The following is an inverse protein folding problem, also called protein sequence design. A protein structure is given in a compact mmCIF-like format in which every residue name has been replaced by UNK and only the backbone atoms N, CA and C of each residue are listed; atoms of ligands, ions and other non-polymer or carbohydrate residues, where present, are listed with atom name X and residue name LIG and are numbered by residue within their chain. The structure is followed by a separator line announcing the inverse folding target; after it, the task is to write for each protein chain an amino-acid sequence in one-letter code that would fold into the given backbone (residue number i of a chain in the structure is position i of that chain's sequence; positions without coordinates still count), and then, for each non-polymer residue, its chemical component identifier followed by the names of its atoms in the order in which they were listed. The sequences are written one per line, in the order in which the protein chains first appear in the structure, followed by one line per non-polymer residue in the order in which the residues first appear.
data_IF_245424359436
#
_entry.id   IF_245424359436
#
_cell.length_a   1.000
_cell.length_b   1.000
_cell.length_c   1.000
_cell.angle_alpha   90.00
_cell.angle_beta   90.00
_cell.angle_gamma   90.00
#
_symmetry.space_group_name_H-M   'P 1'
#
loop_
_entity.id
_entity.type
_entity.pdbx_description
1 polymer ?
#
# COMPACT_ATOMS: atom_id res chain seq x y z
N UNK A 1 -0.31 23.12 20.56
CA UNK A 1 -1.84 22.80 20.34
C UNK A 1 -2.35 23.85 19.30
N UNK A 2 -2.11 24.81 18.83
CA UNK A 2 -2.16 25.90 17.44
C UNK A 2 -2.01 24.53 16.23
N UNK A 3 -1.14 23.39 16.29
CA UNK A 3 -1.39 23.21 15.37
C UNK A 3 -2.54 21.80 15.09
N UNK A 4 -2.69 21.48 16.09
CA UNK A 4 -4.28 20.47 16.22
C UNK A 4 -5.44 21.45 15.70
N UNK A 5 -5.51 22.84 16.49
CA UNK A 5 -6.62 23.45 16.62
C UNK A 5 -6.94 23.47 15.13
N UNK A 6 -5.81 24.21 14.27
CA UNK A 6 -5.31 24.42 13.17
C UNK A 6 -5.93 22.97 12.16
N UNK A 7 -5.58 21.90 12.64
CA UNK A 7 -5.88 20.68 12.02
C UNK A 7 -7.38 19.99 11.72
N UNK A 8 -7.81 20.48 13.11
CA UNK A 8 -9.63 19.75 13.62
C UNK A 8 -10.25 21.01 12.78
N UNK A 9 -10.19 22.29 12.62
CA UNK A 9 -10.80 22.95 12.14
C UNK A 9 -10.79 22.76 10.44
N UNK A 10 -9.48 22.38 10.22
CA UNK A 10 -9.61 22.93 8.19
C UNK A 10 -10.00 21.09 8.46
N UNK A 11 -10.27 20.04 9.08
CA UNK A 11 -11.00 18.78 8.58
C UNK A 11 -12.28 19.04 8.46
N UNK A 12 -13.23 20.45 9.41
CA UNK A 12 -14.28 20.68 9.28
C UNK A 12 -14.99 21.14 7.72
N UNK A 13 -13.85 21.69 7.48
CA UNK A 13 -13.96 22.51 6.00
C UNK A 13 -13.72 22.20 4.75
N UNK A 14 -13.00 20.76 5.08
CA UNK A 14 -12.09 20.09 4.02
C UNK A 14 -12.96 20.25 2.81
N UNK A 15 -14.61 19.75 2.44
CA UNK A 15 -15.34 20.21 1.08
C UNK A 15 -15.16 21.20 1.17
N UNK A 16 -14.81 22.54 1.36
CA UNK A 16 -15.16 23.80 0.81
C UNK A 16 -13.93 23.97 0.41
N UNK A 17 -13.40 23.95 0.64
CA UNK A 17 -11.82 24.41 0.96
C UNK A 17 -11.09 23.46 -0.05
N UNK A 18 -10.97 22.28 0.04
CA UNK A 18 -10.29 21.38 -0.56
C UNK A 18 -10.74 21.74 -2.56
N UNK A 19 -9.70 21.37 -3.41
CA UNK A 19 -10.13 21.37 -4.69
C UNK A 19 -10.70 19.70 -5.62
N UNK A 20 -10.17 18.86 -4.58
CA UNK A 20 -10.43 17.52 -5.21
C UNK A 20 -11.57 17.19 -3.91
N UNK A 21 -12.51 15.80 -5.10
CA UNK A 21 -13.88 15.57 -4.54
C UNK A 21 -13.43 14.62 -3.37
N UNK A 22 -13.43 15.50 -2.30
CA UNK A 22 -13.86 14.64 -0.97
C UNK A 22 -14.52 14.23 -0.50
N UNK A 23 -15.26 13.20 0.02
CA UNK A 23 -16.34 13.25 1.09
C UNK A 23 -16.16 12.65 2.70
N UNK A 24 -16.97 12.96 3.47
CA UNK A 24 -16.58 12.35 4.94
C UNK A 24 -17.33 11.52 5.38
N UNK A 25 -16.32 10.42 5.79
CA UNK A 25 -16.90 8.88 6.22
C UNK A 25 -18.35 8.69 6.99
N UNK A 26 -18.93 7.77 6.70
CA UNK A 26 -21.17 7.74 7.58
C UNK A 26 -20.79 6.54 7.80
N UNK A 27 -21.41 5.94 8.97
CA UNK A 27 -22.07 5.17 9.62
C UNK A 27 -23.30 4.95 8.79
N UNK A 28 -23.91 3.21 8.65
CA UNK A 28 -25.11 2.98 7.95
C UNK A 28 -25.95 4.09 8.01
N UNK A 29 -26.18 4.76 9.32
CA UNK A 29 -27.09 5.49 9.86
C UNK A 29 -27.44 6.78 9.59
N UNK A 30 -26.27 7.42 9.02
CA UNK A 30 -26.00 8.53 8.32
C UNK A 30 -25.16 9.54 8.96
N UNK A 31 -24.64 8.90 10.07
CA UNK A 31 -23.94 9.94 11.17
C UNK A 31 -22.19 9.70 10.80
N UNK A 32 -21.74 11.34 10.69
CA UNK A 32 -20.61 11.25 10.35
C UNK A 32 -19.33 10.48 11.48
N UNK A 33 -18.65 9.55 10.68
CA UNK A 33 -17.61 8.73 12.15
C UNK A 33 -17.21 9.87 12.61
N UNK A 34 -16.71 10.04 13.57
CA UNK A 34 -15.95 10.78 14.57
C UNK A 34 -14.47 10.98 14.43
N UNK A 35 -13.70 11.66 14.27
CA UNK A 35 -11.96 12.13 14.17
C UNK A 35 -12.00 11.87 15.62
N UNK A 36 -10.75 11.09 15.71
CA UNK A 36 -10.42 10.83 17.34
C UNK A 36 -8.25 11.07 17.10
N UNK A 37 -8.20 11.99 18.51
CA UNK A 37 -6.72 12.12 18.97
C UNK A 37 -6.61 11.02 19.88
N UNK A 38 -5.71 10.10 19.65
CA UNK A 38 -4.94 9.29 20.02
C UNK A 38 -3.34 9.81 20.72
N UNK A 39 -2.68 9.63 21.54
CA UNK A 39 -1.73 9.96 22.32
C UNK A 39 -0.74 8.74 22.97
N UNK A 40 -0.08 8.61 23.36
CA UNK A 40 0.91 7.43 23.88
C UNK A 40 2.26 8.33 24.90
N UNK A 41 1.72 8.19 26.17
CA UNK A 41 2.58 8.18 27.38
C UNK A 41 3.26 7.33 27.84
N UNK A 42 4.49 7.56 28.37
CA UNK A 42 5.15 6.58 29.31
C UNK A 42 4.42 6.32 30.55
N UNK A 43 4.30 5.46 31.10
CA UNK A 43 3.90 4.72 31.94
C UNK A 43 5.13 5.04 33.34
N UNK A 44 4.99 4.93 34.45
CA UNK A 44 6.33 5.29 35.93
C UNK A 44 7.40 4.14 35.15
N UNK A 45 8.50 4.71 35.26
CA UNK A 45 9.68 3.85 34.70
C UNK A 45 9.70 4.27 33.53
N UNK A 46 9.54 4.97 32.81
CA UNK A 46 10.02 5.26 31.16
C UNK A 46 10.26 3.51 30.28
N UNK A 47 9.35 2.51 30.71
CA UNK A 47 9.98 1.51 29.96
C UNK A 47 8.52 1.33 29.58
N UNK A 48 7.21 1.22 30.07
CA UNK A 48 6.07 0.82 29.38
C UNK A 48 5.10 2.45 28.50
N UNK A 49 4.45 1.99 28.11
CA UNK A 49 3.67 3.18 27.08
C UNK A 49 2.07 2.76 27.53
N UNK A 50 1.79 3.85 27.54
CA UNK A 50 0.34 3.36 27.86
C UNK A 50 -0.61 4.57 26.68
N UNK A 51 -1.67 4.41 25.40
CA UNK A 51 -2.39 4.66 24.64
C UNK A 51 -3.29 5.23 25.70
N UNK A 52 -3.72 6.65 25.15
CA UNK A 52 -5.31 7.04 25.50
C UNK A 52 -5.51 7.88 24.06
N UNK A 53 -6.98 7.58 24.20
CA UNK A 53 -7.89 8.36 22.76
C UNK A 53 -8.91 9.13 23.02
N UNK A 54 -9.18 9.87 23.05
CA UNK A 54 -10.64 10.40 22.62
C UNK A 54 -11.28 11.29 21.61
N UNK A 55 -12.45 10.91 21.45
CA UNK A 55 -12.84 11.01 20.07
C UNK A 55 -13.34 12.18 19.85
N UNK A 56 -13.21 13.17 18.62
CA UNK A 56 -13.92 14.70 18.17
C UNK A 56 -14.66 14.53 17.33
N UNK A 57 -16.02 14.52 17.68
CA UNK A 57 -17.47 14.17 16.70
C UNK A 57 -16.98 15.69 15.88
N UNK A 58 -17.56 15.46 14.72
CA UNK A 58 -17.47 16.66 13.90
C UNK A 58 -18.77 17.97 14.21
N UNK A 59 -19.83 17.45 14.79
CA UNK A 59 -20.78 18.27 15.18
C UNK A 59 -20.14 19.63 16.12
N UNK A 60 -19.56 18.91 17.42
CA UNK A 60 -19.22 19.66 18.15
C UNK A 60 -18.15 20.80 18.22
N UNK A 61 -17.20 20.32 16.90
CA UNK A 61 -16.42 21.18 16.34
C UNK A 61 -17.50 22.25 15.34
N UNK A 62 -17.96 22.07 14.62
CA UNK A 62 -18.93 22.78 13.80
C UNK A 62 -19.40 23.86 14.72
N UNK A 63 -19.85 23.10 15.54
CA UNK A 63 -21.11 24.24 16.22
C UNK A 63 -20.45 25.58 16.84
N UNK A 64 -18.91 25.46 17.17
CA UNK A 64 -17.99 26.25 17.95
C UNK A 64 -17.24 27.24 17.06
N UNK A 65 -17.61 28.57 16.93
CA UNK A 65 -16.97 29.37 16.35
C UNK A 65 -15.41 29.43 16.29
N UNK A 66 -14.71 28.82 17.62
CA UNK A 66 -13.35 29.88 17.92
C UNK A 66 -13.14 28.12 18.57
N UNK A 67 -12.76 26.92 17.87
CA UNK A 67 -12.69 25.78 18.27
C UNK A 67 -10.88 26.07 19.01
N UNK A 68 -11.39 24.90 20.38
CA UNK A 68 -10.26 25.16 20.93
C UNK A 68 -9.48 23.74 21.94
N UNK A 69 -8.78 23.19 21.42
CA UNK A 69 -8.56 21.68 21.17
C UNK A 69 -7.90 21.49 23.14
N UNK A 70 -7.16 22.71 23.51
CA UNK A 70 -6.66 22.98 24.95
C UNK A 70 -7.96 22.99 26.11
N UNK A 71 -8.98 23.00 25.45
CA UNK A 71 -10.49 23.06 25.88
C UNK A 71 -11.15 22.18 26.28
N UNK A 72 -10.96 21.62 24.85
CA UNK A 72 -11.92 20.61 24.87
C UNK A 72 -11.38 18.98 25.62
N UNK A 73 -9.90 18.86 25.28
CA UNK A 73 -9.31 17.98 26.34
C UNK A 73 -9.28 18.08 27.50
N UNK A 74 -9.37 19.34 28.03
CA UNK A 74 -9.99 19.43 30.07
C UNK A 74 -11.31 19.43 30.40
N UNK A 75 -11.87 19.36 29.48
CA UNK A 75 -13.89 19.43 29.79
C UNK A 75 -13.77 17.58 30.18
N UNK A 76 -13.11 16.94 28.73
CA UNK A 76 -13.24 15.55 28.58
C UNK A 76 -12.30 14.23 29.79
N UNK A 77 -11.64 15.27 30.60
CA UNK A 77 -10.83 14.81 31.66
C UNK A 77 -9.59 14.09 30.53
N UNK A 78 -8.86 14.74 29.68
CA UNK A 78 -8.15 14.17 28.96
C UNK A 78 -6.31 15.10 29.37
N UNK A 79 -5.44 14.67 29.59
CA UNK A 79 -4.53 15.86 29.95
C UNK A 79 -3.22 15.02 29.06
N UNK A 80 -2.80 16.45 28.44
CA UNK A 80 -1.35 16.15 27.63
C UNK A 80 -0.44 16.59 28.35
N UNK A 81 0.21 15.53 29.11
CA UNK A 81 1.19 15.24 29.78
C UNK A 81 2.63 15.06 28.99
N UNK A 82 3.16 16.24 28.41
CA UNK A 82 4.42 16.61 27.49
C UNK A 82 5.54 15.85 28.16
N UNK A 83 5.61 15.97 29.26
CA UNK A 83 6.93 15.60 29.91
C UNK A 83 6.87 14.10 29.48
N UNK A 84 5.95 13.21 29.58
CA UNK A 84 5.89 11.66 29.77
C UNK A 84 4.82 11.43 28.13
N UNK A 85 4.35 12.73 26.99
CA UNK A 85 4.35 11.88 25.70
C UNK A 85 5.35 11.55 24.79
N UNK A 86 5.43 10.30 23.89
CA UNK A 86 6.30 10.23 23.04
C UNK A 86 5.30 10.35 21.80
N UNK A 87 4.04 10.21 21.28
CA UNK A 87 3.64 10.53 20.26
C UNK A 87 2.23 11.02 20.42
N UNK A 88 1.67 12.02 19.42
CA UNK A 88 -0.09 11.99 19.67
C UNK A 88 -0.07 12.02 18.54
N UNK A 89 -1.43 11.29 17.97
CA UNK A 89 -2.08 11.22 16.59
C UNK A 89 -3.22 11.87 16.21
N UNK A 90 -3.37 12.66 15.65
CA UNK A 90 -4.90 12.74 15.09
C UNK A 90 -5.47 12.40 14.00
N UNK A 91 -6.42 11.89 13.68
CA UNK A 91 -6.45 10.54 13.20
C UNK A 91 -8.27 10.50 12.47
N UNK A 92 -8.00 11.23 11.01
CA UNK A 92 -9.06 10.79 10.11
C UNK A 92 -9.82 10.24 8.96
N UNK A 93 -11.08 9.89 8.74
CA UNK A 93 -11.21 9.30 7.47
C UNK A 93 -11.75 9.92 6.81
N UNK A 94 -11.62 9.97 5.27
CA UNK A 94 -12.24 10.74 4.00
C UNK A 94 -12.45 9.64 2.87
N UNK A 95 -13.52 9.95 2.08
CA UNK A 95 -13.54 9.08 1.08
C UNK A 95 -13.32 10.14 -0.29
N UNK A 96 -13.03 9.31 -1.10
CA UNK A 96 -11.86 10.20 -1.96
C UNK A 96 -12.48 9.72 -3.63
N UNK A 97 -13.08 10.42 -4.68
CA UNK A 97 -13.07 9.96 -5.54
C UNK A 97 -11.93 10.04 -6.94
N UNK A 98 -10.94 9.54 -7.48
CA UNK A 98 -10.55 10.09 -8.76
C UNK A 98 -10.92 9.89 -9.99
N UNK A 99 -11.12 10.30 -10.52
CA UNK A 99 -11.58 10.75 -12.48
C UNK A 99 -10.53 10.25 -13.28
N UNK A 100 -10.59 9.36 -13.92
CA UNK A 100 -9.49 8.98 -15.17
C UNK A 100 -9.99 10.06 -16.29
N UNK A 101 -9.12 10.48 -16.99
CA UNK A 101 -9.74 11.02 -18.37
C UNK A 101 -8.33 10.39 -19.65
N UNK A 102 -9.11 10.05 -20.91
CA UNK A 102 -10.43 10.29 -21.12
C UNK A 102 -11.25 9.81 -20.62
N UNK A 103 -12.94 9.68 -20.58
CA UNK A 103 -13.74 9.57 -19.45
C UNK A 103 -14.13 8.06 -20.52
N UNK A 104 -13.74 7.45 -21.74
CA UNK A 104 -14.52 6.63 -22.31
C UNK A 104 -14.91 5.33 -21.88
N UNK A 105 -13.81 4.40 -20.59
CA UNK A 105 -14.14 3.20 -20.62
C UNK A 105 -13.49 2.55 -18.76
N UNK A 106 -13.74 3.22 -17.90
CA UNK A 106 -13.78 2.97 -16.75
C UNK A 106 -14.48 3.98 -15.77
N UNK A 107 -15.13 2.85 -14.87
CA UNK A 107 -15.48 3.89 -13.58
C UNK A 107 -14.65 4.91 -12.99
N UNK A 108 -14.87 5.77 -12.08
CA UNK A 108 -14.03 6.32 -11.16
C UNK A 108 -13.50 5.15 -10.06
N UNK A 109 -12.13 5.64 -9.59
CA UNK A 109 -11.68 4.85 -8.30
C UNK A 109 -12.13 5.48 -7.38
N UNK A 110 -12.71 4.86 -6.55
CA UNK A 110 -12.83 5.44 -5.25
C UNK A 110 -11.74 4.92 -4.48
N UNK A 111 -11.68 5.92 -3.06
CA UNK A 111 -10.53 5.45 -2.20
C UNK A 111 -10.86 5.80 -0.52
N UNK A 112 -10.66 4.90 0.06
CA UNK A 112 -10.54 5.40 1.59
C UNK A 112 -9.63 5.58 2.02
N UNK A 113 -9.21 6.91 2.70
CA UNK A 113 -8.24 7.38 3.16
C UNK A 113 -8.05 7.69 4.33
N UNK A 114 -7.33 6.59 4.85
CA UNK A 114 -7.42 6.98 6.50
C UNK A 114 -6.24 7.84 6.79
N UNK A 115 -6.20 8.77 7.22
CA UNK A 115 -5.30 10.11 7.49
C UNK A 115 -5.07 10.09 8.75
N UNK A 116 -3.32 10.24 9.28
CA UNK A 116 -3.01 10.05 10.48
C UNK A 116 -2.33 11.34 10.71
N UNK A 117 -2.11 12.55 11.47
CA UNK A 117 -1.09 13.70 11.71
C UNK A 117 -0.59 13.63 12.81
N UNK A 118 0.53 12.66 12.40
CA UNK A 118 1.54 12.47 13.93
C UNK A 118 2.33 13.60 14.35
N UNK A 119 2.11 13.51 15.71
CA UNK A 119 3.41 14.30 16.55
C UNK A 119 3.74 13.79 17.56
N UNK A 120 5.67 13.59 16.73
CA UNK A 120 6.93 12.67 17.34
C UNK A 120 7.35 13.89 18.04
N UNK A 121 7.49 13.00 19.77
CA UNK A 121 8.21 13.64 20.77
C UNK A 121 9.15 12.77 21.20
N UNK A 122 9.52 11.05 20.75
CA UNK A 122 10.19 10.26 20.99
C UNK A 122 11.66 10.29 21.37
N UNK A 123 12.73 11.50 20.41
CA UNK A 123 13.53 12.50 21.16
C UNK A 123 13.66 13.24 22.25
N UNK A 124 13.01 13.65 22.36
CA UNK A 124 12.46 14.46 23.75
C UNK A 124 13.30 16.20 23.66
N UNK A 125 13.85 15.96 22.82
CA UNK A 125 14.71 16.99 22.26
C UNK A 125 14.49 18.37 22.52
N UNK A 126 12.88 18.88 22.64
CA UNK A 126 12.07 20.42 23.39
C UNK A 126 11.99 20.14 21.50
N UNK A 127 12.08 19.86 20.44
CA UNK A 127 11.48 19.70 19.11
C UNK A 127 10.13 18.53 18.95
N UNK A 128 9.19 18.67 18.77
CA UNK A 128 8.37 17.72 17.87
C UNK A 128 8.05 17.76 16.71
N UNK A 129 8.50 16.36 15.82
CA UNK A 129 8.05 16.76 14.59
C UNK A 129 6.83 16.07 14.00
N UNK A 130 6.20 16.96 13.14
CA UNK A 130 4.84 16.95 12.73
C UNK A 130 4.89 16.26 11.27
N UNK A 131 4.48 15.03 10.83
CA UNK A 131 3.97 14.44 10.02
C UNK A 131 2.60 13.86 9.64
N UNK A 132 2.18 13.88 8.04
CA UNK A 132 1.29 13.46 7.94
C UNK A 132 1.48 12.42 7.27
N UNK A 133 0.53 11.09 7.62
CA UNK A 133 0.58 9.87 7.08
C UNK A 133 -0.77 9.59 6.24
N UNK A 134 -0.76 8.93 5.38
CA UNK A 134 -2.08 8.82 4.54
C UNK A 134 -2.06 7.26 4.15
N UNK A 135 -2.76 6.16 4.41
CA UNK A 135 -3.66 4.82 4.06
C UNK A 135 -4.82 5.08 3.36
N UNK A 136 -4.23 4.53 2.24
CA UNK A 136 -5.54 4.54 0.90
C UNK A 136 -5.48 3.05 0.75
N UNK A 137 -7.33 2.71 0.85
CA UNK A 137 -7.79 2.05 0.47
C UNK A 137 -8.52 1.89 -0.76
N UNK A 138 -8.48 1.32 -1.46
CA UNK A 138 -9.11 1.13 -2.57
C UNK A 138 -10.93 0.46 -2.61
N UNK A 139 -11.33 1.30 -2.86
CA UNK A 139 -13.08 0.78 -2.72
C UNK A 139 -13.90 0.83 -4.17
N UNK A 140 -14.96 -0.38 -4.16
CA UNK A 140 -15.71 0.08 -4.93
C UNK A 140 -16.64 1.02 -5.46
N UNK A 141 -16.73 1.69 -6.39
CA UNK A 141 -17.84 2.53 -6.30
C UNK A 141 -19.27 1.79 -6.56
N UNK A 142 -19.92 2.11 -5.55
CA UNK A 142 -21.32 1.83 -6.03
C UNK A 142 -22.09 2.73 -6.56
N UNK A 143 -22.85 2.36 -7.84
CA UNK A 143 -23.62 3.01 -8.69
C UNK A 143 -24.93 2.41 -8.57
N UNK A 144 -25.71 2.74 -7.13
CA UNK A 144 -27.22 2.58 -7.09
C UNK A 144 -27.75 3.10 -8.65
N UNK A 145 -27.79 2.32 -9.41
CA UNK A 145 -29.23 2.00 -10.83
C UNK A 145 -27.55 1.88 -12.05
N UNK A 146 -26.75 1.68 -11.55
CA UNK A 146 -25.92 0.97 -13.03
C UNK A 146 -25.26 -0.12 -12.31
N UNK A 147 -25.44 -1.13 -12.30
CA UNK A 147 -24.82 -2.52 -11.84
C UNK A 147 -24.38 -3.24 -13.44
N UNK A 148 -23.15 -1.92 -13.79
CA UNK A 148 -21.83 -2.33 -14.89
C UNK A 148 -21.64 -3.56 -13.77
N UNK A 149 -21.28 -4.54 -13.84
CA UNK A 149 -20.46 -5.80 -13.69
C UNK A 149 -19.27 -4.83 -13.67
N UNK A 150 -18.31 -4.99 -12.82
CA UNK A 150 -17.04 -4.50 -12.79
C UNK A 150 -16.10 -5.39 -14.16
N UNK A 151 -16.38 -5.00 -14.91
CA UNK A 151 -15.74 -5.11 -15.91
C UNK A 151 -14.16 -5.83 -16.13
N UNK A 152 -13.57 -6.84 -15.98
CA UNK A 152 -12.77 -7.38 -15.32
C UNK A 152 -11.57 -5.96 -16.06
N UNK A 153 -10.14 -5.84 -15.55
CA UNK A 153 -8.85 -5.38 -16.02
C UNK A 153 -8.92 -5.65 -17.60
N UNK A 154 -9.36 -4.64 -18.57
CA UNK A 154 -9.56 -4.62 -19.55
C UNK A 154 -9.09 -6.24 -20.60
N UNK A 155 -10.46 -7.02 -21.01
CA UNK A 155 -10.19 -8.44 -21.34
C UNK A 155 -8.61 -8.75 -22.18
N UNK A 156 -8.43 -7.39 -23.18
CA UNK A 156 -7.33 -7.49 -23.96
C UNK A 156 -6.17 -7.99 -22.80
N UNK A 157 -5.75 -7.15 -21.57
CA UNK A 157 -5.04 -6.78 -20.96
C UNK A 157 -4.44 -8.18 -20.48
N UNK A 158 -5.29 -8.95 -20.16
CA UNK A 158 -5.28 -10.01 -18.89
C UNK A 158 -4.98 -11.27 -20.32
N UNK A 159 -5.64 -11.24 -21.42
CA UNK A 159 -5.51 -11.86 -22.65
C UNK A 159 -3.53 -12.14 -22.85
N UNK A 160 -3.43 -10.19 -23.08
CA UNK A 160 -1.62 -10.39 -23.06
C UNK A 160 -1.00 -10.62 -22.55
N UNK A 161 -1.27 -10.95 -20.97
CA UNK A 161 -0.71 -11.43 -19.63
C UNK A 161 -0.53 -12.57 -20.24
N UNK A 162 -1.43 -13.65 -20.29
CA UNK A 162 -1.47 -14.83 -20.04
C UNK A 162 -0.83 -15.38 -21.57
N UNK A 163 -0.62 -14.87 -22.79
CA UNK A 163 0.09 -14.90 -23.67
C UNK A 163 1.65 -15.04 -23.86
N UNK A 164 1.84 -13.41 -23.14
CA UNK A 164 3.23 -13.31 -22.40
C UNK A 164 3.84 -14.48 -21.71
N UNK A 165 2.83 -14.61 -20.76
CA UNK A 165 3.37 -16.12 -19.69
C UNK A 165 3.94 -17.12 -20.59
N UNK A 166 2.66 -17.72 -21.54
CA UNK A 166 3.12 -18.91 -22.01
C UNK A 166 4.21 -18.84 -23.19
N UNK A 167 4.89 -17.38 -23.65
CA UNK A 167 5.86 -17.28 -24.62
C UNK A 167 7.55 -17.20 -23.23
N UNK A 168 7.11 -16.56 -22.28
CA UNK A 168 8.30 -17.26 -21.51
C UNK A 168 8.06 -18.21 -20.96
N UNK A 169 7.30 -19.03 -20.66
CA UNK A 169 7.82 -20.73 -20.21
C UNK A 169 7.92 -21.51 -21.11
N UNK A 170 7.57 -20.91 -22.53
CA UNK A 170 8.40 -22.26 -23.74
C UNK A 170 9.53 -21.78 -24.14
N UNK A 171 10.10 -20.08 -24.26
CA UNK A 171 11.54 -19.47 -23.74
C UNK A 171 12.24 -20.05 -22.99
N UNK A 172 11.81 -20.32 -21.52
CA UNK A 172 12.59 -20.90 -20.24
C UNK A 172 12.73 -22.01 -20.92
N UNK A 173 11.86 -22.81 -21.01
CA UNK A 173 11.68 -24.75 -21.06
C UNK A 173 12.68 -25.14 -22.76
N UNK A 174 12.70 -24.02 -23.34
CA UNK A 174 13.91 -24.06 -24.60
C UNK A 174 15.14 -23.88 -24.39
N UNK A 175 15.31 -22.99 -23.77
CA UNK A 175 16.73 -21.80 -23.15
C UNK A 175 17.51 -23.46 -22.42
N UNK A 176 16.68 -23.78 -21.23
CA UNK A 176 16.71 -24.97 -19.92
C UNK A 176 17.56 -25.87 -20.72
N UNK A 177 16.99 -26.39 -21.85
CA UNK A 177 17.31 -27.42 -22.58
C UNK A 177 18.68 -27.17 -23.37
N UNK A 178 18.90 -26.12 -24.35
CA UNK A 178 19.95 -26.10 -24.22
C UNK A 178 21.44 -25.59 -23.22
N UNK A 179 21.03 -25.39 -22.35
CA UNK A 179 22.04 -25.27 -20.87
C UNK A 179 22.25 -26.34 -20.98
N UNK A 180 21.37 -27.06 -20.21
CA UNK A 180 21.57 -29.18 -19.45
C UNK A 180 22.66 -29.33 -21.07
N UNK A 181 21.86 -29.50 -22.14
CA UNK A 181 22.90 -30.42 -23.14
C UNK A 181 24.44 -29.76 -23.49
N UNK A 182 24.19 -28.41 -22.90
CA UNK A 182 25.90 -27.92 -23.29
C UNK A 182 26.42 -28.00 -21.80
N UNK A 183 26.03 -28.04 -20.58
CA UNK A 183 26.61 -28.91 -19.17
C UNK A 183 27.09 -30.31 -20.04
N UNK A 184 26.27 -31.41 -20.06
CA UNK A 184 26.44 -32.53 -20.19
C UNK A 184 27.49 -33.26 -20.84
N UNK A 185 27.69 -31.79 -22.31
CA UNK A 185 28.59 -32.08 -23.06
C UNK A 185 29.93 -31.49 -22.77
N UNK A 186 29.48 -30.40 -22.04
CA UNK A 186 30.92 -30.35 -21.13
C UNK A 186 31.52 -30.93 -20.07
N UNK A 187 30.70 -32.09 -19.39
CA UNK A 187 30.49 -32.96 -18.13
C UNK A 187 31.72 -34.05 -19.29
N UNK A 188 31.44 -34.31 -20.68
CA UNK A 188 31.77 -35.06 -21.67
C UNK A 188 33.21 -35.06 -21.85
N UNK A 189 33.22 -33.60 -21.98
CA UNK A 189 34.65 -33.33 -22.84
C UNK A 189 35.90 -33.22 -21.52
N UNK A 190 35.20 -33.17 -20.26
CA UNK A 190 35.92 -33.05 -18.84
C UNK A 190 36.59 -34.43 -18.35
N UNK A 191 35.78 -35.18 -18.78
CA UNK A 191 35.90 -36.55 -18.69
C UNK A 191 36.59 -37.43 -20.20
N UNK A 192 36.65 -36.51 -21.09
CA UNK A 192 37.25 -37.57 -21.94
C UNK A 192 39.13 -36.88 -21.70
N UNK A 193 39.24 -35.33 -21.66
CA UNK A 193 40.63 -34.78 -21.65
C UNK A 193 40.95 -35.76 -20.20
N UNK A 194 40.73 -35.80 -18.78
CA UNK A 194 40.80 -36.48 -17.66
C UNK A 194 41.39 -37.86 -18.36
N UNK A 195 40.84 -38.59 -19.10
CA UNK A 195 40.71 -39.99 -19.38
C UNK A 195 42.15 -40.29 -20.23
N UNK A 196 42.54 -39.35 -21.43
CA UNK A 196 43.41 -39.64 -22.48
C UNK A 196 44.45 -38.48 -22.31
N UNK A 197 44.62 -37.85 -21.88
CA UNK A 197 45.37 -36.60 -21.96
C UNK A 197 45.86 -36.41 -20.35
N UNK A 198 45.45 -37.10 -19.53
CA UNK A 198 45.48 -36.86 -17.64
C UNK A 198 45.89 -35.74 -17.41
N UNK A 199 45.16 -35.24 -18.32
CA UNK A 199 44.99 -33.05 -17.95
C UNK A 199 43.92 -33.12 -17.11
N UNK A 200 44.08 -31.83 -16.37
CA UNK A 200 42.25 -31.12 -15.78
C UNK A 200 42.47 -29.42 -16.51
N UNK A 201 41.44 -29.98 -17.36
CA UNK A 201 40.98 -28.37 -18.01
C UNK A 201 40.84 -27.28 -16.27
N UNK A 202 41.27 -26.02 -17.22
CA UNK A 202 41.09 -24.80 -16.87
C UNK A 202 39.65 -24.38 -16.49
N UNK A 203 39.72 -23.72 -15.27
CA UNK A 203 37.80 -23.35 -15.16
C UNK A 203 37.56 -21.93 -15.95
N UNK A 204 38.38 -21.62 -17.14
CA UNK A 204 38.11 -20.48 -18.13
C UNK A 204 37.80 -21.28 -19.22
N UNK A 205 38.88 -22.49 -19.19
CA UNK A 205 38.34 -23.09 -20.55
C UNK A 205 36.49 -24.07 -20.24
N UNK A 206 36.36 -24.35 -18.90
CA UNK A 206 34.93 -24.50 -18.21
C UNK A 206 33.76 -23.78 -18.34
N UNK A 207 34.33 -22.14 -18.76
CA UNK A 207 32.93 -21.69 -18.88
C UNK A 207 32.69 -21.00 -20.47
N UNK A 208 33.77 -21.62 -21.01
CA UNK A 208 33.64 -21.04 -22.41
C UNK A 208 32.08 -22.32 -22.84
N UNK A 209 32.03 -23.40 -22.40
CA UNK A 209 31.00 -24.30 -22.65
C UNK A 209 29.20 -23.45 -22.07
N UNK A 210 29.53 -22.24 -21.14
CA UNK A 210 28.35 -21.93 -20.74
C UNK A 210 28.23 -20.06 -21.17
N UNK A 211 27.10 -20.75 -22.26
CA UNK A 211 26.71 -18.93 -22.90
C UNK A 211 25.86 -18.38 -21.94
N UNK A 212 26.57 -17.58 -21.71
CA UNK A 212 25.91 -16.63 -20.77
C UNK A 212 24.37 -15.45 -21.11
N UNK A 213 24.12 -15.54 -22.68
CA UNK A 213 23.40 -15.10 -22.89
C UNK A 213 22.25 -16.15 -22.63
N UNK A 214 21.87 -17.09 -22.70
CA UNK A 214 21.10 -18.21 -22.49
C UNK A 214 20.97 -17.80 -21.22
N UNK A 215 21.90 -17.94 -20.07
CA UNK A 215 21.84 -17.46 -18.91
C UNK A 215 20.60 -15.70 -18.52
N UNK A 216 21.03 -15.62 -19.52
CA UNK A 216 20.05 -13.69 -18.90
C UNK A 216 19.09 -14.03 -19.76
N UNK A 217 18.77 -14.77 -20.32
CA UNK A 217 17.37 -15.16 -20.94
C UNK A 217 16.41 -15.50 -19.95
N UNK A 218 17.04 -16.95 -19.18
CA UNK A 218 16.40 -17.38 -18.23
C UNK A 218 16.01 -16.22 -17.29
N UNK A 219 16.81 -15.73 -16.75
CA UNK A 219 16.90 -14.72 -15.67
C UNK A 219 15.79 -13.95 -15.98
N UNK A 220 15.54 -13.53 -17.23
CA UNK A 220 14.37 -12.40 -18.08
C UNK A 220 13.19 -12.63 -18.12
N UNK A 221 12.86 -14.27 -18.20
CA UNK A 221 11.99 -14.92 -18.48
C UNK A 221 11.05 -15.29 -17.12
N UNK A 222 12.16 -15.53 -15.97
CA UNK A 222 11.90 -15.81 -14.44
C UNK A 222 11.14 -14.52 -14.14
N UNK A 223 11.91 -13.04 -14.20
CA UNK A 223 11.45 -11.53 -13.78
C UNK A 223 10.18 -11.35 -14.47
N UNK A 224 9.99 -12.03 -15.16
CA UNK A 224 8.58 -11.58 -16.52
C UNK A 224 7.16 -12.49 -15.61
N UNK A 225 7.87 -13.71 -15.72
CA UNK A 225 6.58 -14.84 -15.15
C UNK A 225 6.61 -14.12 -13.32
N UNK A 226 7.02 -13.32 -12.40
CA UNK A 226 7.14 -12.93 -11.11
C UNK A 226 6.06 -11.75 -11.53
N UNK A 227 6.82 -10.98 -12.38
CA UNK A 227 6.06 -10.14 -12.62
C UNK A 227 4.27 -9.78 -12.92
N UNK A 228 4.05 -10.72 -13.73
CA UNK A 228 2.82 -11.27 -14.42
C UNK A 228 2.10 -11.66 -13.23
N UNK A 229 2.60 -12.67 -12.65
CA UNK A 229 2.46 -13.34 -11.66
C UNK A 229 1.62 -12.30 -10.47
N UNK A 230 2.35 -11.65 -10.10
CA UNK A 230 2.70 -10.45 -9.10
C UNK A 230 1.41 -9.36 -9.60
N UNK A 231 1.25 -9.05 -10.61
CA UNK A 231 0.31 -7.98 -11.24
C UNK A 231 -1.38 -8.88 -10.99
N UNK A 232 -1.48 -9.96 -11.45
CA UNK A 232 -2.54 -10.90 -11.51
C UNK A 232 -3.01 -10.82 -10.04
N UNK A 233 -1.70 -11.17 -8.89
CA UNK A 233 -1.99 -11.43 -7.53
C UNK A 233 -2.95 -9.72 -6.80
N UNK A 234 -2.25 -8.95 -7.33
CA UNK A 234 -2.88 -7.81 -6.71
C UNK A 234 -3.94 -7.29 -7.27
N UNK A 235 -4.60 -6.97 -8.97
CA UNK A 235 -5.60 -7.61 -8.99
C UNK A 235 -6.63 -8.20 -8.89
N UNK A 236 -6.36 -9.15 -8.57
CA UNK A 236 -6.88 -10.60 -7.83
C UNK A 236 -7.63 -9.53 -5.81
N UNK A 237 -6.20 -9.45 -5.44
CA UNK A 237 -6.57 -8.86 -3.96
C UNK A 237 -8.02 -7.60 -4.32
N UNK A 238 -7.40 -6.57 -4.99
CA UNK A 238 -8.30 -5.76 -5.00
C UNK A 238 -10.01 -6.04 -5.20
N UNK A 239 -10.15 -7.06 -5.87
CA UNK A 239 -11.36 -7.48 -5.90
C UNK A 239 -11.45 -8.46 -4.49
N UNK A 240 -11.08 -9.31 -3.71
CA UNK A 240 -11.29 -9.82 -2.26
C UNK A 240 -11.70 -8.63 -1.48
N UNK A 241 -10.62 -7.66 -1.27
CA UNK A 241 -11.43 -6.45 -0.16
C UNK A 241 -12.15 -6.05 -0.85
N UNK A 242 -12.82 -5.62 -1.79
CA UNK A 242 -13.73 -5.24 -2.17
C UNK A 242 -15.38 -6.24 -1.82
N UNK A 243 -15.17 -7.59 -2.03
CA UNK A 243 -16.75 -8.43 -1.95
C UNK A 243 -16.32 -8.39 -0.24
N UNK A 244 -15.47 -8.36 0.07
CA UNK A 244 -15.52 -8.46 2.18
C UNK A 244 -15.90 -7.30 2.53
N UNK A 245 -15.83 -6.02 1.81
CA UNK A 245 -16.54 -5.13 2.85
C UNK A 245 -18.18 -4.55 1.95
N UNK A 246 -18.30 -5.25 0.46
CA UNK A 246 -19.78 -5.50 0.54
C UNK A 246 -20.47 -6.57 1.35
N UNK A 247 -20.25 -7.24 2.19
CA UNK A 247 -21.12 -7.99 3.21
C UNK A 247 -20.71 -7.17 4.71
N UNK A 248 -20.01 -6.46 4.92
CA UNK A 248 -20.07 -6.03 6.07
C UNK A 248 -21.26 -4.72 6.04
N UNK A 249 -21.75 -4.61 4.42
CA UNK A 249 -22.66 -2.93 4.26
C UNK A 249 -24.04 -3.56 4.26
N UNK A 250 -24.65 -4.93 4.86
CA UNK A 250 -25.69 -5.34 5.46
C UNK A 250 -26.13 -5.13 6.83
#
# INVERSE_FOLDING_TARGET
YDYLDYAITSYTVLKDVSIGTYEYHQYANGTLIPSFICCDHYQTGFTNSRKACLNIPYLAVNATNNWSTQQYLKENNFSLEFDKLLSCRFVFKVLAVKLRVPPDFNLPDCYNLTSAIVFDNEDRDGQMLVGLNIQATVLSCNNTGHDSDREWGSPQSTALNIVTMLICCLSLSMCLRSLYRAQVLRYSCVKFFRIQYNKKLNLWDEFEFCNFWYILICINDMLIITGTVLKLGLESRMIGDTTVQNYEGY
#
